data_IF_016732199618
#
_entry.id   IF_016732199618
#
_cell.length_a   1.000
_cell.length_b   1.000
_cell.length_c   1.000
_cell.angle_alpha   90.00
_cell.angle_beta   90.00
_cell.angle_gamma   90.00
#
_symmetry.space_group_name_H-M   'P 1'
#
loop_
_entity.id
_entity.type
_entity.pdbx_description
1 polymer ?
#
# COMPACT_ATOMS: atom_id res chain seq x y z
N UNK A 1 29.87 -9.60 -29.43
CA UNK A 1 29.43 -11.18 -29.29
C UNK A 1 27.77 -11.16 -28.39
N UNK A 2 26.81 -11.94 -29.02
CA UNK A 2 25.56 -11.82 -28.57
C UNK A 2 25.18 -12.92 -27.61
N UNK A 3 24.81 -11.95 -26.96
CA UNK A 3 24.51 -12.84 -25.35
C UNK A 3 22.93 -14.53 -25.47
N UNK A 4 22.73 -14.16 -26.40
CA UNK A 4 22.26 -15.95 -27.19
C UNK A 4 22.90 -16.89 -27.54
N UNK A 5 24.50 -16.41 -27.86
CA UNK A 5 25.13 -17.63 -27.87
C UNK A 5 26.14 -18.10 -26.86
N UNK A 6 25.52 -17.70 -25.70
CA UNK A 6 26.35 -17.85 -24.34
C UNK A 6 26.37 -18.96 -23.74
N UNK A 7 27.12 -19.93 -23.02
CA UNK A 7 26.93 -21.38 -22.23
C UNK A 7 25.84 -21.05 -21.70
N UNK A 8 24.98 -21.94 -20.69
CA UNK A 8 24.19 -22.12 -19.99
C UNK A 8 24.99 -21.69 -18.51
N UNK A 9 25.96 -22.27 -18.19
CA UNK A 9 26.48 -21.77 -17.27
C UNK A 9 26.74 -20.19 -16.89
N UNK A 10 27.16 -19.95 -18.27
CA UNK A 10 27.41 -18.02 -18.48
C UNK A 10 26.46 -17.42 -18.33
N UNK A 11 25.23 -17.98 -18.74
CA UNK A 11 23.66 -16.87 -18.00
C UNK A 11 23.16 -17.55 -16.83
N UNK A 12 23.85 -18.39 -16.01
CA UNK A 12 23.64 -18.70 -14.70
C UNK A 12 24.23 -17.97 -13.75
N UNK A 13 25.70 -17.73 -14.45
CA UNK A 13 26.37 -16.52 -13.53
C UNK A 13 25.94 -15.41 -13.78
N UNK A 14 25.71 -14.84 -14.91
CA UNK A 14 24.77 -13.35 -15.54
C UNK A 14 23.49 -13.42 -14.32
N UNK A 15 22.62 -14.27 -14.35
CA UNK A 15 22.14 -14.51 -12.99
C UNK A 15 21.76 -14.34 -11.65
N UNK A 16 22.91 -15.11 -11.44
CA UNK A 16 23.18 -14.88 -10.09
C UNK A 16 24.00 -13.62 -9.57
N UNK A 17 24.66 -12.60 -10.82
CA UNK A 17 25.05 -11.12 -10.50
C UNK A 17 24.13 -10.41 -10.75
N UNK A 18 22.83 -10.57 -10.83
CA UNK A 18 21.55 -9.41 -11.56
C UNK A 18 20.98 -9.50 -9.40
N UNK A 19 21.17 -10.78 -8.73
CA UNK A 19 20.76 -10.30 -7.19
C UNK A 19 19.76 -10.70 -6.97
N UNK A 20 18.99 -9.26 -6.68
CA UNK A 20 17.71 -8.75 -6.41
C UNK A 20 16.63 -8.31 -7.23
N UNK A 21 17.56 -7.10 -8.04
CA UNK A 21 16.94 -6.48 -9.18
C UNK A 21 15.67 -7.46 -10.31
N UNK A 22 14.35 -7.25 -9.53
CA UNK A 22 13.77 -7.85 -10.11
C UNK A 22 13.46 -7.41 -11.63
N UNK A 23 13.46 -6.07 -12.33
CA UNK A 23 13.55 -5.49 -13.45
C UNK A 23 14.83 -6.18 -14.65
N UNK A 24 15.46 -6.34 -14.05
CA UNK A 24 16.93 -7.39 -14.40
C UNK A 24 16.42 -8.83 -14.98
N UNK A 25 16.09 -8.75 -13.66
CA UNK A 25 15.46 -10.95 -13.58
C UNK A 25 14.16 -10.80 -15.08
N UNK A 26 13.16 -9.83 -14.80
CA UNK A 26 12.29 -10.07 -15.61
C UNK A 26 12.69 -9.88 -17.30
N UNK A 27 13.66 -9.11 -17.45
CA UNK A 27 14.29 -8.59 -18.73
C UNK A 27 14.89 -9.50 -19.48
N UNK A 28 15.99 -10.31 -18.12
CA UNK A 28 16.60 -11.56 -18.77
C UNK A 28 15.70 -13.00 -19.23
N UNK A 29 14.34 -13.32 -18.25
CA UNK A 29 13.89 -14.17 -18.53
C UNK A 29 13.42 -13.98 -19.95
N UNK A 30 12.68 -12.26 -20.05
CA UNK A 30 12.23 -11.87 -21.46
C UNK A 30 12.69 -12.14 -22.82
N UNK A 31 14.02 -11.97 -22.85
CA UNK A 31 14.93 -12.19 -23.64
C UNK A 31 14.99 -13.26 -24.84
N UNK A 32 14.59 -14.97 -24.22
CA UNK A 32 14.47 -15.63 -25.38
C UNK A 32 14.35 -16.91 -25.19
N UNK A 33 14.11 -17.86 -25.35
CA UNK A 33 13.00 -19.14 -24.73
C UNK A 33 14.01 -19.91 -24.15
N UNK A 34 15.32 -19.75 -24.33
CA UNK A 34 16.26 -20.39 -23.06
C UNK A 34 15.98 -19.90 -21.66
N UNK A 35 16.26 -18.65 -21.69
CA UNK A 35 16.68 -18.05 -20.58
C UNK A 35 15.22 -17.79 -19.89
N UNK A 36 13.81 -17.91 -20.88
CA UNK A 36 13.19 -18.33 -20.05
C UNK A 36 12.72 -20.20 -19.36
N UNK A 37 13.55 -20.53 -20.36
CA UNK A 37 13.28 -22.16 -19.58
C UNK A 37 14.13 -22.72 -18.25
N UNK A 38 15.30 -21.14 -18.27
CA UNK A 38 16.13 -21.32 -17.46
C UNK A 38 15.54 -21.29 -15.75
N UNK A 39 14.32 -20.00 -16.09
CA UNK A 39 13.86 -19.44 -14.69
C UNK A 39 12.58 -20.01 -14.28
N UNK A 40 12.18 -21.12 -15.76
CA UNK A 40 10.96 -22.24 -15.07
C UNK A 40 11.19 -22.98 -14.45
N UNK A 41 12.34 -23.64 -14.05
CA UNK A 41 13.19 -24.24 -13.78
C UNK A 41 13.52 -24.29 -11.57
N UNK A 42 13.61 -22.87 -12.43
CA UNK A 42 13.70 -21.94 -10.37
C UNK A 42 12.59 -22.58 -9.65
N UNK A 43 11.44 -22.69 -10.12
CA UNK A 43 10.38 -22.83 -9.19
C UNK A 43 9.90 -21.38 -8.75
N UNK A 44 8.50 -21.64 -7.99
CA UNK A 44 7.69 -20.69 -7.52
C UNK A 44 8.87 -19.85 -6.68
N UNK A 45 9.36 -20.64 -5.66
CA UNK A 45 10.37 -19.99 -4.35
C UNK A 45 11.22 -18.62 -4.67
N UNK A 46 11.71 -18.99 -5.83
CA UNK A 46 12.35 -18.05 -6.75
C UNK A 46 11.79 -16.40 -6.95
N UNK A 47 10.66 -16.77 -7.58
CA UNK A 47 9.84 -15.69 -7.88
C UNK A 47 9.55 -14.82 -6.95
N UNK A 48 8.74 -15.99 -5.81
CA UNK A 48 8.02 -15.55 -4.24
C UNK A 48 9.50 -14.39 -3.65
N UNK A 49 10.51 -15.30 -3.25
CA UNK A 49 11.91 -14.46 -2.75
C UNK A 49 11.77 -13.09 -3.77
N UNK A 50 12.24 -13.10 -5.02
CA UNK A 50 12.67 -12.08 -5.37
C UNK A 50 11.66 -10.75 -5.38
N UNK A 51 10.27 -11.32 -5.50
CA UNK A 51 9.09 -9.85 -5.04
C UNK A 51 9.20 -9.64 -3.65
N UNK A 52 9.24 -11.03 -2.41
CA UNK A 52 9.40 -10.39 -1.15
C UNK A 52 10.53 -8.99 -0.88
N UNK A 53 11.62 -9.64 -1.78
CA UNK A 53 13.06 -8.42 -1.47
C UNK A 53 12.71 -7.29 -2.30
N UNK A 54 12.04 -7.29 -3.35
CA UNK A 54 11.41 -6.00 -3.72
C UNK A 54 9.90 -5.33 -3.20
N UNK A 55 9.79 -5.70 -1.48
CA UNK A 55 8.71 -5.30 -1.34
C UNK A 55 7.55 -5.66 -1.97
N UNK A 56 7.00 -6.51 -2.41
CA UNK A 56 5.90 -6.83 -3.21
C UNK A 56 5.35 -8.32 -2.62
N UNK A 57 4.14 -8.48 -2.19
CA UNK A 57 2.98 -8.90 -1.85
C UNK A 57 2.07 -9.48 -2.64
N UNK A 58 1.16 -10.39 -2.40
CA UNK A 58 -0.17 -10.53 -2.84
C UNK A 58 -1.30 -10.01 -2.58
N UNK A 59 -2.30 -10.07 -3.39
CA UNK A 59 -3.63 -9.50 -3.36
C UNK A 59 -4.75 -10.33 -3.28
N UNK A 60 -5.84 -10.02 -2.37
CA UNK A 60 -6.97 -10.84 -2.08
C UNK A 60 -7.98 -11.91 -3.08
N UNK A 61 -7.39 -11.37 -4.49
CA UNK A 61 -8.10 -11.48 -5.75
C UNK A 61 -7.08 -12.54 -6.48
N UNK A 62 -5.70 -12.54 -6.12
CA UNK A 62 -4.21 -13.49 -6.86
C UNK A 62 -5.16 -14.97 -6.62
N UNK A 63 -5.33 -15.51 -8.21
CA UNK A 63 -5.37 -17.07 -7.75
C UNK A 63 -4.25 -17.48 -7.44
N UNK A 64 -3.83 -18.47 -6.72
CA UNK A 64 -3.15 -19.69 -5.55
C UNK A 64 -3.08 -20.72 -6.69
N UNK A 65 -1.69 -20.47 -7.48
CA UNK A 65 -0.98 -21.27 -8.58
C UNK A 65 0.19 -21.23 -8.36
N UNK A 66 0.30 -22.18 -9.07
CA UNK A 66 2.16 -22.40 -9.64
C UNK A 66 2.71 -21.30 -10.51
N UNK A 67 3.42 -20.54 -10.39
CA UNK A 67 3.65 -19.15 -11.17
C UNK A 67 2.86 -17.57 -11.06
N UNK A 68 1.88 -17.93 -9.71
CA UNK A 68 1.46 -16.77 -9.38
C UNK A 68 2.65 -15.33 -8.88
N UNK A 69 3.79 -15.54 -8.04
CA UNK A 69 4.86 -14.75 -8.26
C UNK A 69 5.65 -14.52 -9.30
N UNK A 70 5.67 -15.17 -10.34
CA UNK A 70 6.25 -15.06 -11.60
C UNK A 70 5.20 -14.17 -12.36
N UNK A 71 4.08 -13.91 -11.91
CA UNK A 71 2.77 -13.22 -12.71
C UNK A 71 3.00 -11.64 -12.33
N UNK A 72 2.96 -11.94 -10.96
CA UNK A 72 3.11 -10.33 -9.91
C UNK A 72 4.58 -9.58 -10.70
N UNK A 73 5.52 -10.78 -11.01
CA UNK A 73 7.03 -10.01 -11.04
C UNK A 73 6.67 -9.08 -12.41
N UNK A 74 6.12 -9.93 -13.13
CA UNK A 74 6.40 -10.14 -14.83
C UNK A 74 5.23 -8.47 -14.91
N UNK A 75 3.82 -8.49 -14.58
CA UNK A 75 2.93 -7.69 -14.51
C UNK A 75 3.58 -6.10 -13.80
N UNK A 76 4.37 -6.21 -12.39
CA UNK A 76 5.06 -5.41 -12.19
C UNK A 76 6.21 -4.38 -12.66
N UNK A 77 6.97 -5.65 -13.22
CA UNK A 77 7.96 -5.06 -14.37
C UNK A 77 7.77 -4.45 -15.53
N UNK A 78 6.93 -5.13 -16.28
CA UNK A 78 6.17 -4.29 -17.29
C UNK A 78 5.61 -2.98 -17.33
N UNK A 79 4.55 -2.70 -16.03
CA UNK A 79 4.29 -1.66 -15.13
C UNK A 79 5.26 -0.38 -15.00
N UNK A 80 6.26 -1.17 -14.39
CA UNK A 80 7.21 -0.40 -13.89
C UNK A 80 7.87 0.68 -15.16
N UNK A 81 8.20 0.52 -16.06
CA UNK A 81 8.67 0.86 -17.33
C UNK A 81 8.03 2.12 -18.11
N UNK A 82 6.87 1.69 -17.43
CA UNK A 82 6.05 3.02 -18.71
C UNK A 82 5.19 3.91 -17.24
N UNK A 83 5.26 3.72 -15.97
CA UNK A 83 4.73 4.63 -15.23
C UNK A 83 5.27 5.17 -14.44
N UNK A 84 5.37 6.81 -14.40
CA UNK A 84 5.85 7.90 -14.27
C UNK A 84 5.51 8.35 -12.74
N UNK A 85 4.12 7.69 -12.21
CA UNK A 85 3.46 8.54 -10.85
C UNK A 85 4.50 8.33 -9.64
N UNK A 86 5.07 9.59 -8.87
CA UNK A 86 5.99 9.33 -8.22
C UNK A 86 5.57 8.32 -6.90
N UNK A 87 4.73 8.21 -6.90
CA UNK A 87 4.63 6.40 -6.18
C UNK A 87 4.35 5.12 -6.46
N UNK A 88 4.94 5.00 -7.92
CA UNK A 88 4.77 4.10 -8.57
C UNK A 88 6.01 4.10 -9.10
N UNK A 89 6.19 2.92 -10.17
CA UNK A 89 7.00 2.74 -11.28
C UNK A 89 8.49 2.58 -10.55
N UNK A 90 9.48 2.31 -11.71
CA UNK A 90 11.02 1.66 -11.38
C UNK A 90 11.77 2.53 -9.74
N UNK A 91 11.20 3.77 -9.43
CA UNK A 91 11.76 4.04 -8.48
C UNK A 91 11.25 3.58 -6.87
N UNK A 92 9.84 3.27 -7.06
CA UNK A 92 8.77 3.03 -6.11
C UNK A 92 9.66 1.46 -5.82
N UNK A 93 9.82 1.09 -6.95
CA UNK A 93 10.10 -0.76 -6.35
C UNK A 93 12.05 -0.57 -5.90
N UNK A 94 12.83 0.61 -6.65
CA UNK A 94 14.36 0.63 -5.55
C UNK A 94 13.68 0.90 -4.24
N UNK A 95 13.01 1.95 -3.83
CA UNK A 95 12.77 2.22 -2.58
C UNK A 95 12.10 1.38 -1.70
N UNK A 96 11.50 0.09 -2.76
CA UNK A 96 10.94 -1.03 -1.56
C UNK A 96 12.29 -1.92 -0.98
N UNK A 97 12.79 -2.25 -2.59
CA UNK A 97 14.36 -3.00 -2.37
C UNK A 97 15.15 -2.56 -1.11
N UNK A 98 15.59 -1.27 -1.14
CA UNK A 98 16.28 -0.33 0.15
C UNK A 98 15.77 -0.73 1.06
N UNK A 99 14.26 -0.67 0.78
CA UNK A 99 13.52 -0.30 2.53
C UNK A 99 13.58 -1.87 3.24
N UNK A 100 13.61 -3.06 2.26
CA UNK A 100 13.36 -4.29 3.04
C UNK A 100 15.00 -5.02 3.38
N UNK A 101 15.64 -4.26 2.82
CA UNK A 101 17.79 -4.60 2.72
C UNK A 101 17.92 -3.84 3.74
N UNK A 102 17.53 -2.11 4.45
CA UNK A 102 17.39 -1.87 5.34
C UNK A 102 16.86 -2.38 6.75
N UNK A 103 16.04 -3.24 6.76
CA UNK A 103 15.00 -3.50 7.67
C UNK A 103 16.02 -4.83 8.27
N UNK A 104 17.13 -5.28 7.56
CA UNK A 104 17.69 -6.57 7.88
C UNK A 104 17.70 -7.51 8.35
N UNK A 105 16.36 -8.08 7.36
CA UNK A 105 15.69 -9.07 7.42
C UNK A 105 16.91 -10.47 7.09
N UNK A 106 17.83 -11.12 7.95
CA UNK A 106 18.56 -11.93 7.69
C UNK A 106 17.72 -13.08 6.85
N UNK A 107 16.56 -13.23 7.08
CA UNK A 107 15.98 -14.25 6.02
C UNK A 107 14.27 -13.86 5.72
N UNK A 108 14.48 -13.02 4.43
CA UNK A 108 13.19 -13.15 3.48
C UNK A 108 12.48 -13.70 3.25
N UNK A 109 12.57 -15.17 3.34
CA UNK A 109 11.91 -16.21 3.19
C UNK A 109 11.47 -16.46 4.62
N UNK A 110 11.23 -16.07 5.75
CA UNK A 110 10.74 -16.04 6.64
C UNK A 110 9.83 -15.21 6.56
N UNK A 111 8.38 -16.32 7.03
CA UNK A 111 7.21 -15.41 6.92
C UNK A 111 7.09 -14.31 7.71
N UNK A 112 6.19 -13.28 7.18
CA UNK A 112 5.95 -12.17 7.57
C UNK A 112 5.77 -11.88 9.24
N UNK A 113 6.73 -11.40 10.14
CA UNK A 113 7.38 -11.73 11.43
C UNK A 113 6.03 -12.44 12.54
N UNK A 114 6.07 -13.41 12.44
CA UNK A 114 4.77 -14.31 13.36
C UNK A 114 5.20 -14.16 14.37
N UNK A 115 6.71 -13.83 14.85
CA UNK A 115 7.40 -13.87 16.24
C UNK A 115 8.47 -12.85 16.09
N UNK A 116 7.91 -11.60 16.37
CA UNK A 116 8.58 -10.79 16.98
C UNK A 116 8.88 -10.78 18.47
N UNK A 117 10.11 -11.39 18.92
CA UNK A 117 10.35 -11.20 20.40
C UNK A 117 10.27 -10.06 21.13
N UNK A 118 9.64 -9.96 22.31
CA UNK A 118 9.76 -9.36 23.44
C UNK A 118 10.89 -7.88 23.46
N UNK A 119 12.62 -8.53 23.43
CA UNK A 119 13.53 -7.77 23.94
C UNK A 119 13.77 -6.57 22.55
N UNK A 120 13.54 -6.69 21.77
CA UNK A 120 13.72 -5.44 20.85
C UNK A 120 12.63 -4.83 20.23
N UNK A 121 12.14 -3.22 20.36
CA UNK A 121 11.23 -2.83 19.89
C UNK A 121 11.41 -2.81 18.55
N UNK A 122 11.43 -3.24 17.27
CA UNK A 122 11.66 -3.00 16.38
C UNK A 122 11.16 -1.90 15.32
N UNK A 123 11.65 -1.11 14.97
CA UNK A 123 11.28 0.24 14.00
C UNK A 123 10.87 -0.44 13.04
N UNK A 124 9.64 -0.53 13.31
CA UNK A 124 8.70 -0.76 11.99
C UNK A 124 8.62 0.54 11.31
N UNK A 125 9.06 0.25 9.96
CA UNK A 125 9.49 1.48 9.15
C UNK A 125 7.93 1.05 8.21
N UNK A 126 7.32 2.32 8.28
CA UNK A 126 5.80 2.17 7.63
C UNK A 126 6.16 2.50 5.97
N UNK A 127 5.45 2.14 5.17
CA UNK A 127 5.46 2.72 3.57
C UNK A 127 5.51 3.69 3.23
N UNK A 128 6.03 4.69 2.55
CA UNK A 128 6.35 6.18 2.31
C UNK A 128 4.67 6.87 1.88
N UNK A 129 3.67 5.70 1.17
CA UNK A 129 2.77 6.15 0.80
C UNK A 129 1.74 6.33 2.11
N UNK A 130 2.46 5.70 3.33
CA UNK A 130 1.84 5.48 4.68
C UNK A 130 2.73 6.49 5.57
N UNK A 131 3.18 7.31 4.86
CA UNK A 131 4.35 8.55 5.86
C UNK A 131 3.28 9.42 6.75
N UNK A 132 2.18 8.98 7.02
CA UNK A 132 1.13 9.63 7.68
C UNK A 132 0.85 8.78 8.68
N UNK A 133 0.95 7.52 8.68
CA UNK A 133 0.54 6.70 9.67
C UNK A 133 2.04 5.97 9.97
N UNK A 134 1.81 6.03 11.51
CA UNK A 134 2.91 5.07 12.19
C UNK A 134 2.43 3.78 12.64
N UNK A 135 3.46 2.96 12.96
CA UNK A 135 3.12 1.62 13.43
C UNK A 135 3.90 1.06 14.27
N UNK A 136 3.00 0.51 15.60
CA UNK A 136 3.51 0.21 16.63
C UNK A 136 3.50 -1.49 16.26
N UNK A 137 4.42 -2.41 16.82
CA UNK A 137 4.20 -3.67 17.16
C UNK A 137 3.57 -3.85 18.94
N UNK A 138 3.05 -5.42 18.65
CA UNK A 138 2.72 -5.16 20.18
C UNK A 138 2.31 -6.75 20.85
N UNK A 139 1.56 -6.85 21.59
CA UNK A 139 1.48 -8.37 22.20
C UNK A 139 0.12 -8.22 22.79
N UNK A 140 -1.12 -8.71 22.03
CA UNK A 140 -1.79 -8.75 23.39
C UNK A 140 -2.30 -10.38 23.28
N UNK A 141 -2.05 -11.40 24.30
CA UNK A 141 -2.67 -12.54 24.45
C UNK A 141 -2.34 -13.34 23.44
N UNK A 142 -2.27 -13.33 22.08
CA UNK A 142 -2.38 -14.46 20.95
C UNK A 142 -1.85 -13.66 19.65
N UNK A 143 -1.13 -14.73 18.78
CA UNK A 143 -0.35 -14.47 17.84
C UNK A 143 0.01 -13.00 17.34
N UNK A 144 1.19 -12.33 18.15
CA UNK A 144 2.09 -11.24 16.99
C UNK A 144 0.40 -10.55 16.29
N UNK A 145 0.07 -9.00 17.19
CA UNK A 145 -0.49 -7.98 15.95
C UNK A 145 0.48 -6.61 15.83
N UNK A 146 0.68 -6.20 14.85
CA UNK A 146 0.97 -5.06 14.75
C UNK A 146 -0.01 -3.90 14.78
N UNK A 147 0.24 -2.76 15.18
CA UNK A 147 -0.91 -1.63 15.53
C UNK A 147 0.07 -0.61 14.64
N UNK A 148 -1.14 0.27 13.67
CA UNK A 148 -1.03 1.83 13.18
C UNK A 148 -1.84 2.52 14.35
N UNK A 149 -0.58 3.18 14.51
CA UNK A 149 -0.65 5.31 14.84
C UNK A 149 -0.71 5.98 14.10
N UNK A 150 -1.51 6.76 13.68
CA UNK A 150 -0.65 7.51 12.19
C UNK A 150 0.15 8.52 13.19
N UNK A 151 1.06 9.52 12.29
CA UNK A 151 2.05 10.29 12.91
C UNK A 151 2.05 11.70 11.39
N UNK A 152 1.34 12.66 11.54
CA UNK A 152 1.15 13.58 10.17
C UNK A 152 2.25 14.23 9.97
N UNK A 153 2.92 14.17 8.74
CA UNK A 153 3.97 14.92 7.90
C UNK A 153 3.74 16.20 7.10
N UNK A 154 4.62 17.19 7.35
CA UNK A 154 4.02 18.10 6.19
C UNK A 154 4.48 18.29 4.66
N UNK A 155 3.90 17.22 3.65
CA UNK A 155 4.05 16.79 2.21
C UNK A 155 3.93 17.74 1.28
N UNK A 156 4.54 17.77 0.42
CA UNK A 156 4.22 18.87 -0.54
C UNK A 156 3.10 18.08 -1.28
N UNK A 157 2.21 18.68 -1.95
CA UNK A 157 0.88 18.69 -2.85
C UNK A 157 1.55 17.88 -3.55
N UNK A 158 1.04 16.30 -3.83
CA UNK A 158 0.81 15.38 -4.78
C UNK A 158 -0.30 15.58 -5.91
N UNK A 159 0.13 16.56 -6.87
CA UNK A 159 -1.03 16.97 -7.72
C UNK A 159 -1.50 16.07 -8.64
N UNK A 160 -1.35 14.49 -8.70
CA UNK A 160 -1.40 13.11 -9.90
C UNK A 160 -3.01 13.22 -9.37
N UNK A 161 -3.55 12.93 -10.32
CA UNK A 161 -4.92 12.55 -10.74
C UNK A 161 -5.25 11.48 -11.26
N UNK A 162 -3.84 10.68 -11.22
CA UNK A 162 -4.55 8.69 -11.26
C UNK A 162 -4.89 8.34 -9.84
N UNK A 163 -5.68 7.22 -9.64
CA UNK A 163 -6.34 6.60 -8.32
C UNK A 163 -5.00 5.88 -8.58
N UNK A 164 -4.42 5.98 -7.12
CA UNK A 164 -3.73 4.80 -6.59
C UNK A 164 -3.79 3.48 -6.61
N UNK A 165 -5.13 2.88 -6.62
CA UNK A 165 -5.83 2.08 -6.90
C UNK A 165 -5.57 1.13 -8.47
N UNK A 166 -5.52 1.87 -9.60
CA UNK A 166 -4.41 1.77 -10.56
C UNK A 166 -3.12 1.00 -10.99
N UNK A 167 -2.53 1.63 -9.99
CA UNK A 167 -0.70 0.95 -9.55
C UNK A 167 -0.48 -0.14 -8.88
N UNK A 168 -0.55 -1.09 -9.91
CA UNK A 168 -0.43 -2.63 -9.52
C UNK A 168 0.95 -2.97 -7.92
N UNK A 169 2.11 -2.03 -8.93
CA UNK A 169 3.28 -1.87 -7.79
C UNK A 169 3.20 -1.41 -6.59
N UNK A 170 1.92 -0.51 -6.50
CA UNK A 170 1.40 0.41 -4.92
C UNK A 170 0.80 -0.47 -4.33
N UNK A 171 -0.21 -0.66 -5.19
CA UNK A 171 -1.21 -1.83 -4.22
C UNK A 171 -0.66 -3.16 -3.89
N UNK A 172 0.50 -3.62 -4.06
CA UNK A 172 1.18 -4.85 -3.90
C UNK A 172 2.39 -4.57 -2.74
N UNK A 173 2.98 -3.17 -3.40
CA UNK A 173 3.96 -2.55 -2.36
C UNK A 173 3.33 -2.72 -0.60
N UNK A 174 4.22 -3.79 0.46
CA UNK A 174 3.98 -4.21 1.72
C UNK A 174 3.81 -2.82 2.58
N UNK A 175 2.90 -2.80 3.62
CA UNK A 175 2.54 -1.35 4.10
C UNK A 175 3.41 -1.18 5.32
N UNK A 176 4.87 -2.15 5.51
CA UNK A 176 5.42 -1.94 6.59
C UNK A 176 6.91 -2.99 6.00
N UNK A 177 8.09 -2.18 6.64
CA UNK A 177 9.30 -3.02 6.40
C UNK A 177 9.59 -3.20 7.70
N UNK A 178 10.24 -4.15 8.33
CA UNK A 178 9.55 -5.74 7.58
C UNK A 178 8.22 -5.97 7.55
N UNK A 179 8.10 -6.78 6.35
CA UNK A 179 6.14 -6.82 6.26
C UNK A 179 5.68 -7.93 7.38
N UNK A 180 4.29 -6.72 7.96
CA UNK A 180 3.55 -7.73 8.87
C UNK A 180 2.37 -9.02 8.57
N UNK A 181 2.20 -9.84 8.89
CA UNK A 181 1.14 -10.50 8.43
C UNK A 181 -0.41 -9.85 9.20
N UNK A 182 -0.51 -9.63 10.07
CA UNK A 182 -1.73 -8.89 10.54
C UNK A 182 -1.32 -7.24 11.05
N UNK A 183 -2.66 -6.16 10.91
CA UNK A 183 -2.60 -5.21 10.78
C UNK A 183 -3.41 -4.80 11.84
N UNK A 184 -3.57 -4.00 13.11
CA UNK A 184 -5.40 -3.67 13.46
C UNK A 184 -4.75 -1.97 13.64
N UNK A 185 -6.07 -1.56 13.43
CA UNK A 185 -6.25 0.25 13.62
C UNK A 185 -6.84 0.19 14.99
N UNK A 186 -5.91 1.20 15.86
CA UNK A 186 -6.73 1.42 16.80
C UNK A 186 -7.69 2.66 17.06
N UNK A 187 -7.39 3.67 16.46
CA UNK A 187 -8.15 4.61 16.32
C UNK A 187 -9.78 4.73 15.87
N UNK A 188 -9.94 3.54 15.43
CA UNK A 188 -11.26 3.03 15.33
C UNK A 188 -11.66 1.50 15.75
N UNK A 189 -13.00 1.61 16.79
CA UNK A 189 -13.52 0.57 17.05
C UNK A 189 -14.36 -0.21 16.20
N UNK A 190 -14.05 -1.12 16.36
CA UNK A 190 -15.12 -2.63 15.34
C UNK A 190 -14.41 -2.87 13.61
N UNK A 191 -13.16 -2.42 13.96
CA UNK A 191 -12.34 -2.28 12.23
C UNK A 191 -11.87 -3.64 12.01
N UNK A 192 -12.03 -4.13 11.07
CA UNK A 192 -11.06 -5.83 10.44
C UNK A 192 -10.02 -5.68 10.70
N UNK A 193 -9.23 -5.97 11.46
CA UNK A 193 -7.64 -6.64 11.19
C UNK A 193 -7.50 -6.80 9.61
N UNK A 194 -6.46 -6.35 9.10
CA UNK A 194 -5.73 -6.37 7.72
C UNK A 194 -5.14 -7.25 7.76
N UNK A 195 -5.45 -8.43 7.35
CA UNK A 195 -4.51 -9.98 7.06
C UNK A 195 -3.96 -10.29 6.28
N UNK A 196 -2.70 -10.87 6.22
CA UNK A 196 -2.27 -11.21 4.69
C UNK A 196 -1.16 -12.43 5.35
N UNK A 197 -1.41 -13.60 4.74
CA UNK A 197 -0.02 -14.29 5.14
C UNK A 197 1.15 -14.38 4.36
N UNK A 198 0.92 -13.54 3.39
CA UNK A 198 2.40 -13.08 3.05
C UNK A 198 3.02 -11.69 2.95
N UNK A 199 2.18 -11.29 3.90
CA UNK A 199 2.54 -9.77 4.26
C UNK A 199 1.52 -8.77 3.83
N UNK A 200 1.20 -7.51 4.74
CA UNK A 200 -0.03 -7.01 4.59
C UNK A 200 0.67 -6.49 3.19
N UNK A 201 -0.41 -5.78 2.59
CA UNK A 201 0.48 -4.68 1.50
C UNK A 201 -0.57 -3.71 1.56
N UNK A 202 -0.12 -2.64 0.33
CA UNK A 202 -0.83 -0.91 0.70
C UNK A 202 -2.15 -1.12 0.35
N UNK A 203 -2.95 -2.21 -0.20
CA UNK A 203 -4.29 -2.82 -0.76
C UNK A 203 -4.94 -2.99 0.21
N UNK A 204 -4.42 -4.26 1.47
CA UNK A 204 -4.97 -4.95 2.58
C UNK A 204 -5.37 -3.83 3.56
N UNK A 205 -4.30 -2.62 3.75
CA UNK A 205 -4.50 -1.57 4.66
C UNK A 205 -6.17 -0.60 4.23
N UNK A 206 -5.55 -0.17 2.59
CA UNK A 206 -6.80 0.70 2.42
C UNK A 206 -8.08 -0.02 2.19
N UNK A 207 -8.26 -1.33 1.77
CA UNK A 207 -9.28 -1.94 1.74
C UNK A 207 -10.07 -1.68 3.33
N UNK A 208 -9.49 -2.38 4.06
CA UNK A 208 -9.77 -2.34 5.57
C UNK A 208 -10.30 -0.54 6.09
N UNK A 209 -9.64 0.35 5.49
CA UNK A 209 -9.55 1.34 5.46
C UNK A 209 -11.31 1.92 5.28
N UNK A 210 -11.56 1.35 3.99
CA UNK A 210 -12.51 1.66 3.35
C UNK A 210 -13.84 0.95 3.61
N UNK A 211 -13.70 -0.33 4.23
CA UNK A 211 -14.85 -1.02 5.16
C UNK A 211 -15.20 -0.36 6.41
N UNK A 212 -13.99 1.00 6.95
CA UNK A 212 -14.41 1.66 8.04
C UNK A 212 -15.46 3.00 7.26
N UNK A 213 -14.96 3.10 6.01
CA UNK A 213 -16.02 4.43 5.84
C UNK A 213 -17.45 3.39 4.93
N UNK A 214 -17.12 2.89 4.38
CA UNK A 214 -18.82 2.08 4.45
C UNK A 214 -19.97 1.74 5.36
N UNK A 215 -19.05 1.68 6.34
CA UNK A 215 -20.27 1.20 7.57
C UNK A 215 -20.45 2.48 8.51
N UNK A 216 -20.43 3.37 8.02
CA UNK A 216 -20.64 4.83 8.95
C UNK A 216 -22.02 5.31 8.85
N UNK A 217 -22.99 5.05 9.86
CA UNK A 217 -24.54 5.48 9.75
C UNK A 217 -24.98 6.17 9.30
N UNK A 218 -25.60 6.53 7.91
CA UNK A 218 -26.12 7.49 7.11
C UNK A 218 -27.18 8.15 8.56
N UNK A 219 -26.96 9.86 8.01
CA UNK A 219 -27.93 10.73 8.52
C UNK A 219 -27.45 11.01 10.08
N UNK A 220 -27.14 10.41 11.07
CA UNK A 220 -26.81 10.84 12.87
C UNK A 220 -25.55 10.63 12.96
N UNK A 221 -24.91 9.66 12.25
CA UNK A 221 -23.33 10.27 12.43
C UNK A 221 -22.06 10.79 11.76
N UNK A 222 -23.07 11.00 10.23
CA UNK A 222 -22.02 11.77 9.41
C UNK A 222 -21.35 12.84 9.71
N UNK A 223 -22.66 14.04 10.71
CA UNK A 223 -22.03 15.00 11.25
C UNK A 223 -21.13 14.98 12.28
N UNK A 224 -21.40 14.06 13.03
CA UNK A 224 -20.38 13.95 14.32
C UNK A 224 -19.00 13.57 13.79
N UNK A 225 -18.92 12.69 12.46
CA UNK A 225 -17.89 12.11 12.26
C UNK A 225 -17.48 13.45 11.12
N UNK A 226 -18.20 14.27 10.46
CA UNK A 226 -17.74 15.52 9.93
C UNK A 226 -16.77 16.40 10.74
N UNK A 227 -17.44 16.68 11.46
CA UNK A 227 -17.37 17.62 12.73
C UNK A 227 -16.20 16.87 13.55
N UNK A 228 -15.39 16.01 13.60
CA UNK A 228 -14.85 15.42 14.30
C UNK A 228 -13.19 15.65 13.19
N UNK A 229 -13.56 15.44 12.20
CA UNK A 229 -12.81 15.12 11.05
C UNK A 229 -12.18 15.90 10.22
N UNK A 230 -13.29 17.23 10.51
CA UNK A 230 -12.60 18.64 10.06
C UNK A 230 -12.20 19.62 11.33
N UNK A 231 -11.77 18.87 12.29
CA UNK A 231 -11.77 19.85 13.03
C UNK A 231 -12.98 21.14 14.12
N UNK A 232 -13.64 20.73 13.15
CA UNK A 232 -15.02 21.79 13.25
C UNK A 232 -15.38 22.69 12.07
N UNK A 233 -13.73 22.64 11.47
CA UNK A 233 -13.73 23.90 10.16
C UNK A 233 -14.10 23.02 9.04
N UNK A 234 -15.33 22.89 8.69
CA UNK A 234 -16.17 22.25 7.55
C UNK A 234 -15.38 23.08 6.36
N UNK A 235 -15.03 24.45 6.53
CA UNK A 235 -14.61 25.53 5.49
C UNK A 235 -12.96 25.20 4.90
N UNK A 236 -12.51 24.12 5.16
CA UNK A 236 -11.15 23.78 4.72
C UNK A 236 -11.51 22.55 3.71
N UNK A 237 -12.58 21.74 3.40
CA UNK A 237 -13.13 20.78 3.07
C UNK A 237 -14.41 21.18 1.93
N UNK A 238 -15.14 22.33 2.14
CA UNK A 238 -16.63 22.95 1.30
C UNK A 238 -16.56 24.11 0.74
N UNK A 239 -16.75 24.19 -0.35
CA UNK A 239 -16.58 25.67 -0.48
C UNK A 239 -16.79 26.72 0.41
N UNK A 240 -16.43 27.71 0.61
CA UNK A 240 -17.58 28.77 1.53
C UNK A 240 -18.78 29.34 1.14
N UNK A 241 -18.76 29.13 -0.03
CA UNK A 241 -20.20 29.39 -1.00
C UNK A 241 -21.47 28.55 -0.69
N UNK A 242 -20.80 27.44 -0.43
CA UNK A 242 -22.22 26.54 0.06
C UNK A 242 -22.70 26.39 1.30
N UNK A 243 -24.23 26.40 1.31
CA UNK A 243 -24.79 26.63 2.53
C UNK A 243 -24.77 25.19 3.50
N UNK A 244 -24.63 24.99 4.89
CA UNK A 244 -24.82 24.14 5.46
C UNK A 244 -25.82 22.62 4.82
N UNK A 245 -26.66 23.19 4.16
CA UNK A 245 -28.27 22.75 3.92
C UNK A 245 -27.67 22.03 2.55
N UNK A 246 -26.80 22.68 1.49
CA UNK A 246 -25.99 21.94 0.19
C UNK A 246 -25.07 21.14 0.57
N UNK A 247 -24.23 21.23 1.63
CA UNK A 247 -23.26 20.40 2.23
C UNK A 247 -24.02 19.04 2.72
N UNK A 248 -25.38 19.25 3.26
CA UNK A 248 -25.93 18.30 3.70
C UNK A 248 -26.50 16.79 2.73
N UNK A 249 -27.37 17.76 1.64
CA UNK A 249 -27.67 17.37 0.43
C UNK A 249 -26.51 16.38 -0.28
N UNK A 250 -25.64 16.85 -0.88
CA UNK A 250 -24.23 16.59 -1.35
C UNK A 250 -23.84 15.30 -0.46
N UNK A 251 -23.70 15.32 0.78
CA UNK A 251 -23.17 14.49 1.51
C UNK A 251 -24.03 13.51 2.33
N UNK A 252 -25.08 13.15 1.89
CA UNK A 252 -25.85 12.07 2.58
C UNK A 252 -25.04 10.69 2.94
N UNK A 253 -24.23 10.48 2.28
CA UNK A 253 -23.33 8.77 2.17
C UNK A 253 -21.85 9.46 2.30
N UNK A 254 -21.05 8.36 2.42
CA UNK A 254 -19.61 8.57 2.38
C UNK A 254 -18.48 8.56 1.17
N UNK A 255 -19.87 8.08 0.09
CA UNK A 255 -19.74 7.89 -1.31
C UNK A 255 -19.99 9.66 -1.78
N UNK A 256 -20.55 10.49 -1.35
CA UNK A 256 -20.79 11.73 -1.18
C UNK A 256 -19.39 12.60 -1.03
N UNK A 257 -19.51 12.11 0.36
CA UNK A 257 -17.86 12.67 1.01
C UNK A 257 -17.11 12.78 -0.22
N UNK A 258 -16.58 11.63 -0.42
CA UNK A 258 -15.78 10.98 -1.33
C UNK A 258 -15.63 12.29 -2.71
N UNK A 259 -16.74 12.31 -3.44
CA UNK A 259 -17.29 13.18 -4.32
C UNK A 259 -16.81 14.10 -4.01
N UNK A 260 -16.69 15.10 -3.04
CA UNK A 260 -16.18 16.36 -2.74
C UNK A 260 -14.76 16.87 -1.66
N UNK A 261 -14.55 15.71 -1.54
CA UNK A 261 -13.08 15.36 -0.26
C UNK A 261 -12.31 14.49 -0.99
N UNK A 262 -11.10 14.26 -1.19
CA UNK A 262 -10.11 13.63 -1.39
C UNK A 262 -9.65 13.39 0.03
N UNK A 263 -9.26 11.86 0.41
CA UNK A 263 -8.44 12.09 1.52
C UNK A 263 -7.11 11.80 0.86
N UNK A 264 -6.62 12.38 2.10
CA UNK A 264 -4.75 12.52 1.85
C UNK A 264 -4.08 12.36 3.42
N UNK A 265 -4.77 11.28 4.11
CA UNK A 265 -4.04 10.57 4.81
C UNK A 265 -4.79 10.88 6.38
N UNK A 266 -4.08 11.11 7.36
CA UNK A 266 -4.42 11.13 8.83
C UNK A 266 -3.70 12.69 9.41
N UNK A 267 -4.82 13.33 10.15
CA UNK A 267 -4.42 14.19 11.14
C UNK A 267 -4.04 14.31 12.50
N UNK A 268 -2.60 13.97 13.39
CA UNK A 268 -2.84 14.02 14.80
C UNK A 268 -3.72 15.31 15.47
N UNK A 269 -4.31 14.78 16.26
CA UNK A 269 -5.05 15.51 17.11
C UNK A 269 -5.30 15.81 18.80
N UNK A 270 -3.61 14.99 18.61
CA UNK A 270 -3.44 14.62 20.25
C UNK A 270 -3.98 13.37 21.02
N UNK A 271 -3.68 13.40 22.36
CA UNK A 271 -4.25 12.43 23.08
C UNK A 271 -4.52 10.75 22.41
N UNK A 272 -3.97 10.27 21.47
CA UNK A 272 -3.33 9.01 20.86
C UNK A 272 -4.44 8.96 19.58
N UNK A 273 -5.13 10.36 19.56
CA UNK A 273 -6.73 10.68 18.51
C UNK A 273 -6.36 10.83 17.17
N UNK A 274 -6.45 9.85 16.21
CA UNK A 274 -6.44 10.74 14.87
C UNK A 274 -7.72 10.89 13.77
N UNK A 275 -7.70 12.03 13.45
CA UNK A 275 -8.51 12.34 12.33
C UNK A 275 -8.50 12.21 10.98
N UNK A 276 -9.10 11.74 10.30
CA UNK A 276 -9.21 11.74 8.98
C UNK A 276 -8.91 13.02 8.32
N UNK A 277 -7.43 13.18 7.45
CA UNK A 277 -7.39 14.12 6.72
C UNK A 277 -7.96 14.28 5.27
N UNK A 278 -8.87 15.33 4.79
CA UNK A 278 -9.30 15.79 3.73
C UNK A 278 -8.75 16.84 2.78
N UNK A 279 -8.90 16.84 1.99
CA UNK A 279 -8.42 18.38 1.14
C UNK A 279 -10.09 18.34 -0.03
N UNK A 280 -10.41 19.38 -0.35
CA UNK A 280 -11.43 19.43 -1.26
C UNK A 280 -11.12 18.87 -2.73
N UNK A 281 -12.07 18.34 -2.97
CA UNK A 281 -11.76 17.96 -4.87
C UNK A 281 -12.24 19.58 -5.78
N UNK A 282 -11.91 19.81 -6.60
CA UNK A 282 -12.41 20.40 -7.58
C UNK A 282 -13.89 20.31 -7.19
N UNK A 283 -15.28 21.12 -7.00
CA UNK A 283 -16.41 20.71 -7.16
C UNK A 283 -16.63 21.31 -8.43
N UNK A 284 -18.39 20.70 -8.72
CA UNK A 284 -18.97 21.96 -9.61
C UNK A 284 -19.26 22.33 -9.17
N UNK A 285 -19.70 23.63 -9.87
CA UNK A 285 -20.12 24.89 -9.45
C UNK A 285 -21.69 24.78 -8.75
N UNK A 286 -22.72 23.69 -9.62
CA UNK A 286 -24.03 23.81 -8.80
C UNK A 286 -23.41 22.41 -7.81
N UNK A 287 -23.62 22.51 -6.77
CA UNK A 287 -24.27 21.07 -5.77
C UNK A 287 -24.98 19.73 -6.50
N UNK A 288 -25.96 20.02 -7.07
CA UNK A 288 -26.91 19.16 -7.12
C UNK A 288 -26.19 17.98 -8.12
N UNK A 289 -25.03 18.27 -8.97
CA UNK A 289 -24.26 17.70 -9.94
C UNK A 289 -23.82 16.68 -8.72
N UNK A 290 -23.01 16.80 -7.66
CA UNK A 290 -23.15 15.74 -7.00
C UNK A 290 -24.08 14.50 -6.36
N UNK A 291 -25.31 14.46 -6.59
CA UNK A 291 -26.35 13.91 -5.62
C UNK A 291 -26.72 12.70 -6.64
N UNK A 292 -25.39 12.87 -8.35
CA UNK A 292 -26.73 11.78 -9.43
C UNK A 292 -25.25 10.89 -9.26
#
# INVERSE_FOLDING_TARGET
MSLMGLPTELLLMIQHEIRDDLLAHVCLMKLNTRTRALYNAFGTDFWKMLCRRNGLGTLAGDSVGAGLYQTIAVECAEHAWVCEHPSCGTARLLENAQSISNARLDDPTCSPTRTLRDEDPYILTPNGIFRCMAFRGGEFGAPCHTYVTAEAYDGQDMQDTDALEAHPIVMRTFATFPPCANMRFLTFDNVPTASNNDGVTVFDVMKSAKSIMSDIPTTENIFTWLRRNTCGDTSKVFPQAWSIVDMFESVTSIVGWFRVARWIGFAYEGSNKFAFRFEPRRLPDDPSEISQ
#
